data_IF_045265917802
#
_entry.id   IF_045265917802
#
_cell.length_a   1.000
_cell.length_b   1.000
_cell.length_c   1.000
_cell.angle_alpha   90.00
_cell.angle_beta   90.00
_cell.angle_gamma   90.00
#
_symmetry.space_group_name_H-M   'P 1'
#
loop_
_entity.id
_entity.type
_entity.pdbx_description
1 polymer ?
#
# COMPACT_ATOMS: atom_id res chain seq x y z
N UNK A 1 -20.81 -8.37 -4.15
CA UNK A 1 -20.51 -7.04 -3.47
C UNK A 1 -19.62 -6.83 -2.74
N UNK A 2 -18.99 -5.60 -2.19
CA UNK A 2 -17.75 -5.58 -1.83
C UNK A 2 -17.58 -4.50 -0.49
N UNK A 3 -17.21 -5.20 0.59
CA UNK A 3 -17.42 -4.15 1.99
C UNK A 3 -16.08 -4.57 3.05
N UNK A 4 -15.41 -2.84 2.52
CA UNK A 4 -14.73 -2.10 3.00
C UNK A 4 -14.46 -1.49 3.83
N UNK A 5 -13.57 -1.76 4.75
CA UNK A 5 -13.59 -0.87 6.19
C UNK A 5 -12.47 -0.72 6.69
N UNK A 6 -12.14 0.48 7.60
CA UNK A 6 -11.31 0.97 7.89
C UNK A 6 -11.54 1.42 9.24
N UNK A 7 -10.74 0.94 10.54
CA UNK A 7 -11.71 1.01 11.77
C UNK A 7 -10.95 1.07 12.69
N UNK A 8 -11.07 1.98 13.90
CA UNK A 8 -10.24 1.66 15.50
C UNK A 8 -11.14 0.83 16.40
N UNK A 9 -12.33 0.12 15.87
CA UNK A 9 -12.58 -0.99 16.84
C UNK A 9 -12.24 -2.50 16.70
N UNK A 10 -11.99 -3.41 17.64
CA UNK A 10 -11.98 -4.87 17.49
C UNK A 10 -12.90 -5.36 15.87
N UNK A 11 -11.89 -6.23 15.27
CA UNK A 11 -13.00 -6.85 14.14
C UNK A 11 -13.27 -8.44 14.53
N UNK A 12 -14.77 -8.52 14.35
CA UNK A 12 -15.40 -9.49 14.32
C UNK A 12 -15.42 -10.50 12.95
N UNK A 13 -14.62 -12.23 13.54
CA UNK A 13 -14.74 -12.27 12.36
C UNK A 13 -15.80 -12.92 11.83
N UNK A 14 -17.09 -13.33 12.86
CA UNK A 14 -18.06 -14.03 12.67
C UNK A 14 -19.34 -12.65 12.25
N UNK A 15 -19.23 -11.67 12.68
CA UNK A 15 -19.86 -10.67 11.55
C UNK A 15 -19.22 -10.30 9.99
N UNK A 16 -18.15 -10.46 9.72
CA UNK A 16 -17.46 -9.96 8.47
C UNK A 16 -17.70 -11.38 7.74
N UNK A 17 -17.44 -12.82 8.19
CA UNK A 17 -18.27 -13.86 7.46
C UNK A 17 -19.46 -13.92 7.09
N UNK A 18 -20.57 -13.49 8.09
CA UNK A 18 -21.87 -12.93 7.33
C UNK A 18 -21.45 -11.90 6.22
N UNK A 19 -21.63 -10.62 6.38
CA UNK A 19 -21.28 -10.19 5.34
C UNK A 19 -21.44 -10.78 3.93
N UNK A 20 -20.38 -11.70 3.96
CA UNK A 20 -20.06 -12.41 2.42
C UNK A 20 -20.65 -14.04 2.14
N UNK A 21 -21.63 -13.98 2.81
CA UNK A 21 -22.08 -15.43 3.02
C UNK A 21 -23.84 -14.75 1.99
N UNK A 22 -24.12 -15.86 0.89
CA UNK A 22 -25.11 -15.87 0.26
C UNK A 22 -25.67 -16.98 -0.12
N UNK A 23 -26.70 -17.51 -0.69
CA UNK A 23 -27.24 -18.41 -1.16
C UNK A 23 -26.58 -19.17 -2.16
N UNK A 24 -25.92 -18.56 -3.11
CA UNK A 24 -24.99 -19.18 -4.41
C UNK A 24 -24.04 -19.41 -4.31
N UNK A 25 -23.69 -19.07 -2.71
CA UNK A 25 -21.91 -19.39 -2.48
C UNK A 25 -21.44 -20.71 -1.99
N UNK A 26 -20.79 -21.58 -2.68
CA UNK A 26 -21.01 -22.77 -1.61
C UNK A 26 -19.86 -22.63 -0.57
N UNK A 27 -18.73 -21.67 -0.71
CA UNK A 27 -17.65 -21.64 0.24
C UNK A 27 -17.84 -19.80 0.35
N UNK A 28 -16.89 -20.19 1.54
CA UNK A 28 -15.93 -19.04 2.27
C UNK A 28 -14.99 -18.89 2.63
N UNK A 29 -13.80 -18.23 2.02
CA UNK A 29 -12.09 -18.39 2.72
C UNK A 29 -12.32 -17.45 3.14
N UNK A 30 -11.94 -17.21 4.65
CA UNK A 30 -11.23 -16.67 6.13
C UNK A 30 -9.97 -16.24 5.99
N UNK A 31 -8.64 -15.14 5.67
CA UNK A 31 -7.91 -14.56 6.78
C UNK A 31 -7.89 -13.99 7.03
N UNK A 32 -7.26 -14.56 8.93
CA UNK A 32 -7.13 -13.68 10.28
C UNK A 32 -5.64 -13.24 10.42
N UNK A 33 -4.79 -11.90 10.00
CA UNK A 33 -3.98 -11.38 10.80
C UNK A 33 -3.99 -11.01 12.13
N UNK A 34 -3.73 -11.67 13.09
CA UNK A 34 -3.26 -11.71 14.39
C UNK A 34 -1.77 -10.57 14.67
N UNK A 35 -1.77 -9.98 15.89
CA UNK A 35 -0.43 -9.80 16.44
C UNK A 35 -0.21 -10.81 17.31
N UNK A 36 1.25 -11.36 17.07
CA UNK A 36 1.80 -12.00 17.94
C UNK A 36 2.09 -11.57 19.08
N UNK A 37 3.48 -12.01 19.72
CA UNK A 37 3.76 -11.40 21.10
C UNK A 37 4.95 -11.38 21.23
N UNK A 38 5.72 -11.94 19.84
CA UNK A 38 7.71 -11.60 19.26
C UNK A 38 7.45 -11.54 18.11
N UNK A 39 9.03 -10.75 18.02
CA UNK A 39 9.09 -10.39 16.71
C UNK A 39 11.06 -9.89 16.91
N UNK A 40 11.58 -10.38 15.68
CA UNK A 40 13.26 -10.75 16.38
C UNK A 40 14.15 -11.36 17.66
N UNK A 41 13.10 -11.72 18.29
CA UNK A 41 13.88 -12.44 19.78
C UNK A 41 13.50 -11.38 21.01
N UNK A 42 12.53 -10.23 20.26
CA UNK A 42 12.14 -8.81 21.49
C UNK A 42 10.26 -9.52 21.99
N UNK A 43 9.99 -9.19 23.02
CA UNK A 43 8.68 -9.30 23.38
C UNK A 43 7.97 -7.88 22.48
N UNK A 44 6.72 -8.23 22.19
CA UNK A 44 6.11 -7.45 21.44
C UNK A 44 4.52 -7.36 22.55
N UNK A 45 4.33 -6.21 22.96
CA UNK A 45 3.34 -5.84 23.44
C UNK A 45 2.16 -5.36 22.62
N UNK A 46 2.24 -4.88 21.83
CA UNK A 46 1.27 -4.73 21.25
C UNK A 46 1.52 -3.75 19.49
N UNK A 47 0.67 -3.91 18.58
CA UNK A 47 0.91 -2.75 17.47
C UNK A 47 0.22 -1.73 16.71
N UNK A 48 0.62 -0.60 16.68
CA UNK A 48 0.09 0.73 16.31
C UNK A 48 -0.15 0.25 14.60
N UNK A 49 -0.97 0.83 14.38
CA UNK A 49 -1.38 0.55 12.59
C UNK A 49 -2.34 2.17 12.20
N UNK A 50 -1.67 2.43 11.23
CA UNK A 50 -1.64 4.30 10.93
C UNK A 50 -1.82 4.00 9.30
N UNK A 51 -2.89 4.86 8.60
CA UNK A 51 -3.29 4.39 7.10
C UNK A 51 -3.52 5.89 6.95
N UNK A 52 -3.51 5.86 5.39
CA UNK A 52 -4.03 7.04 4.45
C UNK A 52 -5.25 7.02 4.15
N UNK A 53 -6.18 7.19 4.98
CA UNK A 53 -7.03 6.00 4.81
C UNK A 53 -7.60 6.19 3.70
N UNK A 54 -8.05 7.26 3.29
CA UNK A 54 -9.11 7.29 1.91
C UNK A 54 -7.96 6.88 0.40
N UNK A 55 -6.81 7.02 0.61
CA UNK A 55 -6.30 6.50 -0.61
C UNK A 55 -6.01 4.88 -0.44
N UNK A 56 -5.96 4.25 0.97
CA UNK A 56 -6.16 2.69 1.57
C UNK A 56 -7.35 2.54 0.98
N UNK A 57 -8.47 3.13 1.30
CA UNK A 57 -9.83 2.30 0.98
C UNK A 57 -9.53 2.65 -0.86
N UNK A 58 -9.29 3.31 -1.51
CA UNK A 58 -8.92 3.31 -2.61
C UNK A 58 -8.32 2.04 -3.24
N UNK A 59 -7.24 2.56 -2.71
CA UNK A 59 -6.29 1.06 -2.83
C UNK A 59 -7.15 -0.32 -2.83
N UNK A 60 -7.88 -0.82 -1.75
CA UNK A 60 -8.61 -2.14 -1.62
C UNK A 60 -9.58 -1.99 -2.87
N UNK A 61 -10.27 -0.98 -2.81
CA UNK A 61 -11.43 -1.31 -3.89
C UNK A 61 -10.74 -1.73 -5.72
N UNK A 62 -9.48 -1.09 -5.62
CA UNK A 62 -8.66 -1.27 -6.86
C UNK A 62 -8.60 -2.82 -6.98
N UNK A 63 -7.96 -3.44 -5.68
CA UNK A 63 -7.09 -4.57 -5.32
C UNK A 63 -8.62 -5.71 -5.80
N UNK A 64 -9.92 -5.39 -5.29
CA UNK A 64 -11.21 -6.35 -5.25
C UNK A 64 -11.57 -5.97 -6.94
N UNK A 65 -11.46 -5.33 -7.68
CA UNK A 65 -11.88 -5.20 -9.27
C UNK A 65 -10.56 -6.48 -9.67
N UNK A 66 -9.38 -5.73 -9.44
CA UNK A 66 -8.37 -6.74 -10.11
C UNK A 66 -8.99 -8.54 -9.70
N UNK A 67 -9.68 -8.95 -8.50
CA UNK A 67 -9.87 -10.03 -7.72
C UNK A 67 -11.04 -10.16 -8.93
N UNK A 68 -11.94 -9.61 -9.26
CA UNK A 68 -13.17 -9.80 -10.03
C UNK A 68 -12.86 -10.09 -11.13
N UNK A 69 -11.67 -9.25 -12.11
CA UNK A 69 -10.99 -9.77 -13.33
C UNK A 69 -10.54 -11.03 -13.54
N UNK A 70 -10.23 -11.53 -12.34
CA UNK A 70 -8.96 -12.77 -12.28
C UNK A 70 -10.04 -14.08 -12.07
N UNK A 71 -10.75 -13.62 -11.10
CA UNK A 71 -12.09 -15.08 -10.82
C UNK A 71 -13.04 -14.40 -10.83
N UNK A 72 -14.01 -14.53 -11.78
CA UNK A 72 -15.05 -14.50 -12.14
C UNK A 72 -16.35 -15.01 -11.42
N UNK A 73 -16.02 -16.01 -10.46
CA UNK A 73 -17.32 -16.99 -9.98
C UNK A 73 -17.04 -16.11 -8.44
N UNK A 74 -16.11 -14.93 -7.88
CA UNK A 74 -16.43 -14.21 -6.73
C UNK A 74 -17.94 -13.86 -6.93
N UNK A 75 -18.35 -13.42 -5.92
CA UNK A 75 -19.37 -12.94 -5.09
C UNK A 75 -19.15 -11.70 -4.41
N UNK A 76 -18.66 -11.90 -3.39
CA UNK A 76 -17.96 -11.06 -2.36
C UNK A 76 -17.29 -11.14 -1.53
N UNK A 77 -16.73 -10.09 -1.46
CA UNK A 77 -15.19 -9.61 -0.95
C UNK A 77 -15.33 -8.83 0.28
N UNK A 78 -15.05 -9.24 1.77
CA UNK A 78 -15.14 -8.11 2.51
C UNK A 78 -13.78 -8.25 2.55
N UNK A 79 -12.99 -6.43 3.19
CA UNK A 79 -11.39 -6.44 3.52
C UNK A 79 -11.30 -5.27 4.72
N UNK A 80 -11.37 -6.04 5.80
CA UNK A 80 -11.54 -4.90 7.37
C UNK A 80 -10.29 -4.75 7.89
N UNK A 81 -9.90 -3.63 8.05
CA UNK A 81 -8.63 -3.60 8.31
C UNK A 81 -8.47 -2.61 9.90
N UNK A 82 -8.14 -3.14 10.81
CA UNK A 82 -8.52 -2.26 12.15
C UNK A 82 -6.70 -1.33 12.51
N UNK A 83 -7.21 0.06 13.05
CA UNK A 83 -6.44 0.52 12.97
C UNK A 83 -5.91 1.36 14.35
N UNK A 84 -4.84 2.16 14.80
CA UNK A 84 -4.73 2.11 15.99
C UNK A 84 -3.85 1.05 16.37
N UNK A 85 -3.76 0.86 18.32
CA UNK A 85 -3.48 0.06 18.85
C UNK A 85 -4.18 -1.37 18.61
N UNK A 86 -3.21 -2.49 18.39
CA UNK A 86 -3.80 -3.80 18.20
C UNK A 86 -3.14 -4.74 19.10
N UNK A 87 -3.59 -4.89 20.58
CA UNK A 87 -2.73 -6.34 21.62
C UNK A 87 -2.38 -7.38 20.56
N UNK A 88 -1.49 -7.72 21.77
CA UNK A 88 -1.27 -9.48 20.91
C UNK A 88 -2.52 -10.14 21.53
N UNK A 89 -2.17 -11.37 20.58
CA UNK A 89 -3.89 -12.29 19.89
C UNK A 89 -4.97 -11.63 19.20
N UNK A 90 -5.07 -10.01 19.43
CA UNK A 90 -6.07 -9.76 18.30
C UNK A 90 -5.90 -9.68 17.28
N UNK A 91 -6.92 -9.41 16.37
CA UNK A 91 -6.62 -9.33 14.65
C UNK A 91 -6.56 -7.97 14.22
N UNK A 92 -5.63 -7.81 13.28
CA UNK A 92 -5.36 -6.34 12.85
C UNK A 92 -6.16 -6.09 11.22
N UNK A 93 -6.37 -7.68 10.66
CA UNK A 93 -6.81 -7.30 9.37
C UNK A 93 -7.50 -8.91 9.20
N UNK A 94 -8.97 -8.80 8.23
CA UNK A 94 -9.87 -10.05 8.17
C UNK A 94 -10.07 -9.13 6.62
N UNK A 95 -9.80 -10.89 5.95
CA UNK A 95 -10.35 -10.94 4.52
C UNK A 95 -11.29 -11.83 4.59
N UNK A 96 -12.19 -11.57 4.18
CA UNK A 96 -13.33 -12.77 3.91
C UNK A 96 -14.07 -12.57 2.10
N UNK A 97 -14.11 -14.63 1.36
CA UNK A 97 -14.70 -14.08 0.11
C UNK A 97 -15.06 -15.27 -0.06
N UNK A 98 -16.06 -15.31 -0.99
CA UNK A 98 -17.44 -16.32 -1.10
C UNK A 98 -17.19 -16.72 -2.59
N UNK A 99 -17.74 -17.47 -2.92
CA UNK A 99 -17.24 -18.29 -4.30
C UNK A 99 -18.52 -19.33 -3.96
N UNK A 100 -18.73 -19.54 -5.68
CA UNK A 100 -19.28 -20.95 -5.70
C UNK A 100 -18.77 -22.21 -4.73
N UNK A 101 -17.28 -22.39 -5.70
CA UNK A 101 -16.68 -23.23 -5.10
C UNK A 101 -15.25 -22.95 -4.58
N UNK A 102 -14.97 -23.41 -3.30
CA UNK A 102 -14.00 -23.56 -2.70
C UNK A 102 -12.34 -22.97 -3.14
N UNK A 103 -12.07 -23.58 -4.51
CA UNK A 103 -10.90 -23.30 -5.02
C UNK A 103 -10.80 -21.51 -5.31
N UNK A 104 -11.83 -21.12 -5.98
CA UNK A 104 -11.37 -19.67 -6.22
C UNK A 104 -11.60 -18.90 -4.71
N UNK A 105 -12.58 -18.89 -4.05
CA UNK A 105 -12.46 -18.14 -2.37
C UNK A 105 -11.00 -18.72 -1.66
N UNK A 106 -10.32 -19.97 -2.09
CA UNK A 106 -9.04 -20.13 -1.16
C UNK A 106 -7.78 -19.09 -1.37
N UNK A 107 -7.58 -19.38 -3.41
CA UNK A 107 -6.79 -18.92 -4.40
C UNK A 107 -6.51 -17.06 -4.22
N UNK A 108 -8.35 -16.47 -4.22
CA UNK A 108 -8.51 -15.15 -4.04
C UNK A 108 -7.93 -14.51 -2.71
N UNK A 109 -8.27 -15.21 -1.46
CA UNK A 109 -7.80 -14.59 -0.25
C UNK A 109 -6.41 -14.29 -0.10
N UNK A 110 -5.82 -15.72 -0.72
CA UNK A 110 -4.58 -15.55 -0.58
C UNK A 110 -3.31 -14.16 -1.27
N UNK A 111 -4.28 -14.41 -2.49
CA UNK A 111 -3.49 -13.06 -3.72
C UNK A 111 -3.92 -11.85 -2.46
N UNK A 112 -5.28 -12.12 -2.39
CA UNK A 112 -5.63 -10.47 -1.63
C UNK A 112 -4.64 -10.03 -0.66
N UNK A 113 -4.58 -10.95 0.37
CA UNK A 113 -3.65 -10.24 1.63
C UNK A 113 -1.99 -10.12 0.86
N UNK A 114 -1.36 -11.05 0.02
CA UNK A 114 -0.02 -10.94 -0.60
C UNK A 114 -0.38 -9.24 -1.56
N UNK A 115 -1.67 -8.74 -2.04
CA UNK A 115 -1.39 -7.66 -2.60
C UNK A 115 -1.92 -6.10 -1.50
N UNK A 116 -2.43 -6.76 -0.88
CA UNK A 116 -2.49 -5.42 0.59
C UNK A 116 -1.58 -5.25 1.11
N UNK A 117 -0.40 -6.02 1.42
CA UNK A 117 0.77 -5.83 2.13
C UNK A 117 1.70 -5.39 0.61
N UNK A 118 1.40 -4.95 -0.46
CA UNK A 118 2.53 -4.46 -1.73
C UNK A 118 1.75 -3.06 -1.77
N UNK A 119 0.39 -3.18 -1.78
CA UNK A 119 -0.14 -1.76 -2.46
C UNK A 119 -0.57 -0.85 -1.88
N UNK A 120 -1.10 -1.31 -0.24
CA UNK A 120 -1.65 -0.72 0.31
C UNK A 120 -1.48 0.44 1.17
N UNK A 121 -1.41 1.34 1.85
CA UNK A 121 -0.61 2.49 2.34
C UNK A 121 -0.82 2.48 3.69
N UNK A 122 -0.47 1.55 4.23
CA UNK A 122 -1.08 1.16 5.79
C UNK A 122 0.03 0.67 5.94
N UNK A 123 0.64 1.46 7.46
CA UNK A 123 1.90 1.29 8.07
C UNK A 123 1.69 0.60 9.42
N UNK A 124 2.75 0.03 9.74
CA UNK A 124 2.48 -0.90 11.17
C UNK A 124 3.89 -0.86 11.98
N UNK A 125 3.56 -0.16 13.23
CA UNK A 125 4.65 0.10 14.08
C UNK A 125 4.66 -1.55 15.62
N UNK A 126 5.58 -1.56 16.10
CA UNK A 126 5.98 -2.80 16.88
C UNK A 126 6.10 -1.79 18.07
N UNK A 127 5.59 -2.27 19.17
CA UNK A 127 5.88 -1.61 20.93
C UNK A 127 5.80 -2.83 21.69
N UNK A 128 7.09 -2.50 22.07
CA UNK A 128 8.62 -3.70 22.77
C UNK A 128 8.00 -3.24 24.07
N UNK A 129 8.14 -4.31 25.34
CA UNK A 129 8.11 -4.23 26.70
C UNK A 129 9.35 -3.10 26.77
N UNK A 130 9.64 -2.60 27.37
CA UNK A 130 10.53 -1.67 28.14
C UNK A 130 11.35 -0.62 27.22
N UNK A 131 10.99 -0.46 26.17
CA UNK A 131 11.68 0.64 25.27
C UNK A 131 10.81 1.75 24.58
N UNK A 132 11.48 2.94 24.64
CA UNK A 132 10.64 4.11 23.59
C UNK A 132 10.73 3.56 22.94
N UNK A 133 9.42 4.30 22.14
CA UNK A 133 8.89 3.97 20.27
C UNK A 133 9.88 4.02 19.39
N UNK A 134 10.40 3.42 18.71
CA UNK A 134 10.84 3.42 17.20
C UNK A 134 10.36 2.98 15.95
N UNK A 135 10.02 3.75 15.17
CA UNK A 135 8.83 3.21 14.24
C UNK A 135 10.11 2.58 13.19
N UNK A 136 9.72 1.47 12.91
CA UNK A 136 10.45 0.73 11.60
C UNK A 136 9.75 0.13 10.46
N UNK A 137 10.54 0.14 9.32
CA UNK A 137 10.11 -0.46 8.43
C UNK A 137 9.51 -1.69 7.90
N UNK A 138 8.56 -2.02 7.37
CA UNK A 138 7.87 -3.46 7.01
C UNK A 138 8.32 -4.06 6.14
N UNK A 139 9.31 -5.22 6.74
CA UNK A 139 9.83 -6.27 5.78
C UNK A 139 9.24 -6.95 5.16
N UNK A 140 7.95 -6.91 4.84
CA UNK A 140 6.60 -7.29 4.05
C UNK A 140 6.73 -6.82 2.72
N UNK A 141 7.02 -5.51 3.30
CA UNK A 141 7.15 -4.53 1.97
C UNK A 141 8.02 -4.62 0.98
N UNK A 142 7.55 -5.67 -0.25
CA UNK A 142 8.43 -5.98 -0.95
C UNK A 142 9.59 -5.19 -2.25
N UNK A 143 9.24 -3.92 -1.85
CA UNK A 143 9.87 -2.64 -1.93
C UNK A 143 11.19 -2.41 -1.36
N UNK A 144 12.16 -3.53 -1.30
CA UNK A 144 13.27 -3.35 -1.37
C UNK A 144 13.82 -3.20 -2.88
N UNK A 145 14.52 -2.25 -2.91
CA UNK A 145 15.33 -1.68 -3.68
C UNK A 145 16.20 -2.67 -4.14
N UNK A 146 15.88 -3.66 -5.43
CA UNK A 146 16.99 -4.97 -5.67
C UNK A 146 18.25 -4.85 -4.39
N UNK A 147 18.18 -5.53 -3.80
CA UNK A 147 19.03 -6.02 -2.52
C UNK A 147 20.17 -6.49 -3.76
N UNK A 148 21.00 -4.93 -4.12
CA UNK A 148 22.37 -5.48 -4.70
C UNK A 148 23.27 -5.71 -3.69
N UNK A 149 23.95 -7.18 -3.91
CA UNK A 149 24.52 -7.66 -3.27
C UNK A 149 25.85 -6.48 -3.52
N UNK A 150 26.35 -6.04 -2.60
CA UNK A 150 27.07 -5.17 -2.52
C UNK A 150 28.22 -6.75 -2.68
N UNK A 151 29.19 -6.86 -3.61
CA UNK A 151 29.67 -7.79 -4.44
C UNK A 151 30.87 -6.95 -3.19
N UNK A 152 31.35 -7.46 -2.85
CA UNK A 152 32.98 -6.71 -2.00
C UNK A 152 34.00 -6.80 -3.06
N UNK A 153 34.08 -5.84 -3.71
CA UNK A 153 34.96 -5.45 -4.89
C UNK A 153 36.68 -6.34 -4.73
N UNK A 154 36.78 -6.36 -3.95
CA UNK A 154 37.91 -7.06 -3.38
C UNK A 154 38.30 -8.54 -3.64
N UNK A 155 37.18 -9.51 -3.63
CA UNK A 155 37.42 -10.77 -4.04
C UNK A 155 36.37 -11.23 -5.32
N UNK A 156 36.52 -10.60 -6.59
CA UNK A 156 35.57 -10.52 -8.16
C UNK A 156 37.25 -11.49 -8.64
N UNK A 157 37.19 -12.87 -9.04
CA UNK A 157 38.24 -13.75 -9.25
C UNK A 157 37.86 -12.88 -11.35
N UNK A 158 39.10 -12.79 -11.19
CA UNK A 158 39.32 -12.07 -12.84
C UNK A 158 38.63 -12.95 -13.86
N UNK A 159 37.78 -12.33 -14.32
CA UNK A 159 36.69 -13.50 -15.21
C UNK A 159 37.19 -13.08 -16.92
N UNK A 160 38.37 -13.63 -17.25
CA UNK A 160 38.67 -14.05 -18.74
C UNK A 160 37.64 -13.95 -19.33
N UNK A 161 37.11 -12.71 -19.31
CA UNK A 161 35.64 -12.31 -20.58
C UNK A 161 36.72 -12.23 -22.61
N UNK A 162 36.47 -13.65 -22.53
CA UNK A 162 37.03 -13.87 -24.27
C UNK A 162 36.87 -12.43 -25.24
N UNK A 163 37.58 -12.38 -25.77
CA UNK A 163 37.77 -10.94 -26.31
C UNK A 163 36.38 -11.16 -27.45
N UNK A 164 35.88 -9.83 -27.09
CA UNK A 164 34.35 -9.92 -27.94
C UNK A 164 35.20 -8.91 -28.96
N UNK A 165 35.06 -8.80 -29.88
CA UNK A 165 35.41 -7.56 -30.95
C UNK A 165 34.55 -6.20 -30.58
N UNK A 166 35.44 -5.00 -30.67
CA UNK A 166 34.43 -3.88 -29.94
C UNK A 166 33.27 -3.53 -30.67
N UNK A 167 33.03 -3.71 -32.18
CA UNK A 167 31.78 -3.64 -32.71
C UNK A 167 30.41 -4.66 -32.55
N UNK A 168 30.47 -5.39 -31.17
CA UNK A 168 29.78 -6.38 -30.96
C UNK A 168 29.02 -6.22 -29.26
N UNK A 169 29.59 -4.81 -28.94
CA UNK A 169 29.53 -4.29 -27.80
C UNK A 169 28.54 -3.41 -27.74
N UNK A 170 27.43 -3.75 -27.85
CA UNK A 170 26.44 -2.29 -28.23
C UNK A 170 26.54 -0.90 -26.91
N UNK A 171 26.37 -1.95 -25.52
CA UNK A 171 26.65 -0.25 -24.57
C UNK A 171 27.43 -0.73 -23.96
N UNK A 172 28.76 -0.03 -23.35
CA UNK A 172 29.74 0.11 -22.53
C UNK A 172 29.36 1.13 -21.46
N UNK A 173 28.05 1.48 -19.98
CA UNK A 173 27.87 2.49 -19.34
C UNK A 173 28.92 2.38 -18.39
N UNK A 174 29.70 3.52 -18.10
CA UNK A 174 30.55 3.53 -16.72
C UNK A 174 29.01 3.28 -15.35
N UNK A 175 30.62 3.12 -14.42
CA UNK A 175 29.74 3.17 -13.26
C UNK A 175 28.48 4.08 -12.77
N UNK A 176 29.41 5.36 -12.64
CA UNK A 176 28.53 6.86 -12.84
C UNK A 176 26.98 6.94 -13.71
N UNK A 177 27.41 6.75 -15.08
CA UNK A 177 26.21 6.53 -16.17
C UNK A 177 24.95 5.44 -15.62
N UNK A 178 25.82 4.33 -14.98
CA UNK A 178 24.18 3.56 -14.36
C UNK A 178 23.63 3.89 -12.91
N UNK A 179 24.55 4.51 -12.19
CA UNK A 179 23.86 5.16 -11.04
C UNK A 179 22.62 6.44 -11.71
N UNK A 180 22.96 7.27 -12.39
CA UNK A 180 22.16 8.24 -12.98
C UNK A 180 20.87 7.94 -13.23
N UNK A 181 20.97 6.54 -14.29
CA UNK A 181 20.00 6.27 -14.98
C UNK A 181 19.22 5.69 -13.91
N UNK A 182 19.55 5.08 -12.52
CA UNK A 182 18.74 4.78 -11.30
C UNK A 182 18.06 5.68 -10.72
N UNK A 183 19.23 6.70 -10.46
CA UNK A 183 18.43 8.04 -9.50
C UNK A 183 16.82 8.18 -10.74
N UNK A 184 17.44 8.82 -12.38
CA UNK A 184 16.70 9.31 -12.91
C UNK A 184 15.03 8.17 -13.03
N UNK A 185 15.26 7.13 -12.67
CA UNK A 185 14.14 6.08 -12.76
C UNK A 185 13.47 6.51 -11.68
N UNK A 186 14.15 6.29 -10.45
CA UNK A 186 13.52 6.58 -9.04
C UNK A 186 12.81 7.96 -9.03
N UNK A 187 13.40 8.63 -9.89
CA UNK A 187 12.65 10.57 -9.86
C UNK A 187 11.34 10.30 -10.80
N UNK A 188 11.62 9.72 -11.80
CA UNK A 188 10.17 9.40 -12.94
C UNK A 188 9.56 8.72 -12.16
N UNK A 189 9.24 7.65 -11.30
CA UNK A 189 8.47 6.66 -10.71
C UNK A 189 8.20 7.64 -9.39
N UNK A 190 8.64 8.54 -8.98
CA UNK A 190 8.05 9.62 -8.24
C UNK A 190 7.28 10.40 -8.90
N UNK A 191 7.87 10.86 -10.11
CA UNK A 191 6.49 12.10 -11.23
C UNK A 191 5.18 11.71 -11.09
N UNK A 192 5.59 10.16 -11.78
CA UNK A 192 4.33 9.54 -12.23
C UNK A 192 3.54 9.27 -10.91
N UNK A 193 3.82 9.38 -9.49
CA UNK A 193 3.11 8.61 -8.66
C UNK A 193 2.31 10.52 -8.49
N UNK A 194 3.31 11.42 -8.01
CA UNK A 194 2.47 12.90 -7.66
C UNK A 194 1.75 12.98 -9.08
N UNK A 195 1.75 13.05 -10.27
CA UNK A 195 1.18 13.55 -11.36
C UNK A 195 -0.04 13.10 -11.31
N UNK A 196 -0.31 11.44 -10.44
CA UNK A 196 -1.47 10.57 -10.34
C UNK A 196 -2.05 11.60 -9.21
N UNK A 197 -1.29 12.24 -8.44
CA UNK A 197 -1.73 12.82 -6.69
C UNK A 197 -2.04 14.13 -7.05
N UNK A 198 -1.64 14.79 -8.10
CA UNK A 198 -1.69 16.02 -8.83
C UNK A 198 -3.61 15.81 -9.39
N UNK A 199 -3.67 15.21 -10.38
CA UNK A 199 -5.32 14.73 -10.97
C UNK A 199 -5.70 14.51 -9.69
N UNK A 200 -5.77 13.74 -9.07
CA UNK A 200 -6.99 13.84 -7.47
C UNK A 200 -7.07 15.00 -7.50
N UNK A 201 -6.05 16.09 -7.10
CA UNK A 201 -6.25 16.89 -6.13
C UNK A 201 -7.27 18.52 -7.81
N UNK A 202 -6.65 18.05 -8.70
CA UNK A 202 -6.87 19.17 -9.58
C UNK A 202 -8.34 18.81 -10.68
N UNK A 203 -9.03 17.53 -10.95
CA UNK A 203 -10.09 16.83 -11.14
C UNK A 203 -11.46 17.12 -9.97
N UNK A 204 -11.40 18.22 -9.05
CA UNK A 204 -12.70 18.34 -8.24
C UNK A 204 -13.32 18.67 -9.74
N UNK A 205 -14.99 17.95 -9.70
CA UNK A 205 -15.92 18.56 -10.04
C UNK A 205 -16.82 18.68 -9.10
N UNK A 206 -17.26 20.15 -9.11
CA UNK A 206 -17.56 21.26 -8.09
C UNK A 206 -19.11 20.69 -7.71
N UNK A 207 -19.89 19.56 -8.48
CA UNK A 207 -20.78 19.05 -8.18
C UNK A 207 -21.35 17.56 -7.53
N UNK A 208 -19.72 16.80 -7.87
CA UNK A 208 -19.65 15.51 -6.56
C UNK A 208 -18.89 16.08 -5.45
N UNK A 209 -19.27 15.61 -4.21
CA UNK A 209 -18.81 15.62 -2.92
C UNK A 209 -18.09 14.60 -2.98
N UNK A 210 -16.99 14.45 -3.67
CA UNK A 210 -16.20 13.12 -3.44
C UNK A 210 -15.78 13.41 -1.84
N UNK A 211 -16.20 12.71 -0.91
CA UNK A 211 -15.98 12.34 0.24
C UNK A 211 -14.24 11.65 1.06
N UNK A 212 -13.92 10.96 -0.41
CA UNK A 212 -12.38 10.25 -0.52
C UNK A 212 -11.57 11.24 -1.03
N UNK A 213 -11.73 12.22 -1.46
CA UNK A 213 -10.66 12.87 -2.03
C UNK A 213 -9.37 13.45 -1.15
N UNK A 214 -7.88 13.04 -1.45
CA UNK A 214 -6.58 12.93 -0.77
C UNK A 214 -6.27 14.13 -0.62
N UNK A 215 -6.62 15.26 -1.23
CA UNK A 215 -7.03 16.83 -1.34
C UNK A 215 -6.62 17.53 0.18
N UNK A 216 -5.84 17.47 0.76
CA UNK A 216 -6.03 18.01 2.72
C UNK A 216 -5.87 19.46 2.61
N UNK A 217 -5.69 20.62 1.58
CA UNK A 217 -5.96 21.75 1.36
C UNK A 217 -6.63 22.53 0.31
N UNK A 218 -7.67 23.11 0.52
CA UNK A 218 -8.25 23.68 -0.52
C UNK A 218 -7.59 25.16 -0.47
N UNK A 219 -6.67 25.66 -1.59
CA UNK A 219 -5.97 26.40 -2.26
C UNK A 219 -6.95 26.85 -3.68
N UNK A 220 -7.80 28.05 -3.45
CA UNK A 220 -8.33 29.03 -4.49
C UNK A 220 -7.43 29.82 -4.89
N UNK A 221 -6.80 29.73 -5.89
CA UNK A 221 -6.12 30.49 -7.31
C UNK A 221 -6.92 31.51 -7.84
N UNK A 222 -7.00 32.54 -7.13
CA UNK A 222 -7.74 33.98 -7.45
C UNK A 222 -6.56 34.48 -9.36
N UNK A 223 -6.99 35.01 -10.26
CA UNK A 223 -5.81 35.63 -11.29
C UNK A 223 -6.35 37.04 -10.56
N UNK A 224 -5.44 37.75 -10.62
CA UNK A 224 -6.00 38.89 -10.60
C UNK A 224 -5.37 39.77 -12.06
N UNK A 225 -6.23 40.36 -12.67
CA UNK A 225 -6.25 40.76 -14.03
C UNK A 225 -4.88 41.37 -14.17
N UNK A 226 -3.83 41.78 -13.48
CA UNK A 226 -3.38 42.62 -13.47
C UNK A 226 -1.31 42.58 -13.62
N UNK A 227 -1.50 40.95 -13.05
CA UNK A 227 -0.07 40.31 -12.94
C UNK A 227 -0.17 39.14 -13.67
N UNK A 228 1.53 39.47 -14.43
CA UNK A 228 2.13 38.27 -15.54
C UNK A 228 2.93 36.97 -14.14
N UNK A 229 2.86 37.06 -12.85
CA UNK A 229 3.12 35.82 -12.08
C UNK A 229 1.88 35.62 -11.35
N UNK A 230 2.09 34.32 -10.98
CA UNK A 230 1.01 34.03 -9.95
C UNK A 230 1.42 33.91 -8.34
N UNK A 231 1.11 34.23 -7.37
CA UNK A 231 1.40 34.16 -6.36
C UNK A 231 0.19 33.75 -5.00
N UNK A 232 1.11 32.94 -4.48
CA UNK A 232 0.77 32.04 -3.56
C UNK A 232 -0.11 32.79 -2.57
N UNK A 233 -2.04 32.78 -2.41
CA UNK A 233 -2.59 32.34 -1.38
C UNK A 233 -2.53 31.86 -0.32
N UNK A 234 -1.50 31.50 0.87
CA UNK A 234 -2.12 30.68 1.74
C UNK A 234 -2.92 31.56 2.46
N UNK A 235 -4.07 30.96 2.90
CA UNK A 235 -5.01 31.51 4.29
C UNK A 235 -5.40 30.20 4.48
N UNK A 236 -5.21 29.52 5.82
CA UNK A 236 -5.23 28.36 6.87
C UNK A 236 -7.06 28.81 7.38
N UNK A 237 -7.62 27.53 7.02
CA UNK A 237 -8.45 27.66 8.20
C UNK A 237 -8.57 25.60 8.70
N UNK A 238 -7.46 25.76 10.16
CA UNK A 238 -7.78 24.24 10.83
C UNK A 238 -8.64 24.77 11.52
N UNK A 239 -10.10 24.37 11.41
CA UNK A 239 -11.17 23.84 12.86
C UNK A 239 -10.94 22.61 13.21
N UNK A 240 -10.11 22.58 14.60
CA UNK A 240 -10.32 21.18 15.20
C UNK A 240 -11.37 21.73 16.13
N UNK A 241 -11.93 20.57 15.66
CA UNK A 241 -13.34 20.17 16.50
C UNK A 241 -12.82 19.07 17.30
N UNK A 242 -12.60 18.74 18.64
CA UNK A 242 -12.81 18.22 19.74
C UNK A 242 -13.82 17.03 19.76
#
# INVERSE_FOLDING_TARGET
MEFLKLTHTQLSVEEISNLVSTPTCGAISIFVGTTRNNFEGKSVINLEYEAYESMALKSLQSLCNDIRSQWKAIENIAIYHRLGTVPVKEASIVIAISSPHRLDAMQAVQWCIDNVKKSVPIWKKEIYEGQTDSWKENKESSIHPPRVKFFKLNNIPEVKVPFVPPHLVQIKADGEEIEKRIEKFIELKREEINRANIRDFCCRDDNEINEFSCARIDAKLIKRKDSKGHLKGSCFFVHFAM
#
